data_IF_030990402720
#
_entry.id   IF_030990402720
#
_cell.length_a   1.000
_cell.length_b   1.000
_cell.length_c   1.000
_cell.angle_alpha   90.00
_cell.angle_beta   90.00
_cell.angle_gamma   90.00
#
_symmetry.space_group_name_H-M   'P 1'
#
loop_
_entity.id
_entity.type
_entity.pdbx_description
1 polymer ?
#
# COMPACT_ATOMS: atom_id res chain seq x y z
N UNK A 1 28.55 -12.25 -7.08
CA UNK A 1 28.24 -10.84 -5.77
C UNK A 1 26.71 -11.35 -5.53
N UNK A 2 26.59 -12.41 -4.87
CA UNK A 2 24.39 -12.92 -4.62
C UNK A 2 24.65 -12.62 -3.34
N UNK A 3 24.37 -11.37 -2.63
CA UNK A 3 23.90 -11.31 -1.42
C UNK A 3 22.56 -10.33 -0.73
N UNK A 4 22.10 -10.19 -1.53
CA UNK A 4 21.33 -8.53 -1.14
C UNK A 4 19.95 -9.03 -1.51
N UNK A 5 19.31 -9.78 -1.15
CA UNK A 5 17.59 -10.01 -1.11
C UNK A 5 17.16 -11.01 0.48
N UNK A 6 17.63 -10.74 1.08
CA UNK A 6 16.53 -10.72 2.12
C UNK A 6 15.41 -9.77 2.44
N UNK A 7 13.61 -9.76 1.47
CA UNK A 7 13.30 -8.23 1.17
C UNK A 7 12.92 -8.31 2.65
N UNK A 8 13.04 -7.44 3.55
CA UNK A 8 12.22 -7.38 4.76
C UNK A 8 10.62 -6.89 3.87
N UNK A 9 9.81 -8.03 4.78
CA UNK A 9 8.44 -8.09 4.69
C UNK A 9 7.28 -7.03 5.12
N UNK A 10 8.18 -6.33 6.20
CA UNK A 10 7.98 -4.60 6.47
C UNK A 10 8.37 -4.07 5.31
N UNK A 11 9.18 -4.02 4.77
CA UNK A 11 9.70 -3.30 3.16
C UNK A 11 8.94 -3.49 2.23
N UNK A 12 7.85 -4.92 2.15
CA UNK A 12 6.98 -4.79 0.95
C UNK A 12 6.15 -4.41 1.32
N UNK A 13 5.40 -4.75 2.17
CA UNK A 13 3.92 -4.02 3.06
C UNK A 13 4.08 -2.52 3.06
N UNK A 14 5.19 -1.78 3.73
CA UNK A 14 5.32 0.07 3.06
C UNK A 14 5.50 0.07 1.63
N UNK A 15 5.64 -0.53 0.76
CA UNK A 15 5.71 -0.49 -0.80
C UNK A 15 4.12 -0.63 -1.28
N UNK A 16 3.43 -1.62 -0.67
CA UNK A 16 1.97 -1.93 -1.58
C UNK A 16 1.90 -0.94 -0.61
N UNK A 17 1.39 -0.68 0.76
CA UNK A 17 0.58 0.88 1.07
C UNK A 17 0.48 1.84 0.19
N UNK A 18 2.04 2.00 0.12
CA UNK A 18 2.54 3.37 -0.48
C UNK A 18 1.64 3.40 -2.05
N UNK A 19 2.07 2.28 -2.77
CA UNK A 19 1.12 2.13 -4.01
C UNK A 19 -0.29 2.40 -3.94
N UNK A 20 -1.21 1.98 -3.35
CA UNK A 20 -2.47 1.81 -2.48
C UNK A 20 -2.79 3.47 -2.61
N UNK A 21 -1.80 3.97 -1.63
CA UNK A 21 -2.43 5.03 -1.55
C UNK A 21 -2.26 6.42 -2.48
N UNK A 22 -1.24 5.81 -3.30
CA UNK A 22 -1.20 6.66 -4.96
C UNK A 22 -2.36 6.08 -6.05
N UNK A 23 -2.60 4.95 -5.93
CA UNK A 23 -3.56 4.77 -6.89
C UNK A 23 -5.03 5.62 -6.03
N UNK A 24 -5.41 5.54 -4.80
CA UNK A 24 -6.09 5.58 -4.28
C UNK A 24 -6.26 7.57 -4.66
N UNK A 25 -5.44 8.26 -4.56
CA UNK A 25 -5.04 9.53 -4.55
C UNK A 25 -5.11 9.86 -6.31
N UNK A 26 -5.05 8.90 -7.43
CA UNK A 26 -5.44 9.38 -8.87
C UNK A 26 -7.23 8.95 -8.87
N UNK A 27 -7.49 8.15 -7.92
CA UNK A 27 -8.40 7.88 -7.57
C UNK A 27 -9.97 8.89 -7.17
N UNK A 28 -9.42 9.49 -6.18
CA UNK A 28 -9.87 10.77 -5.75
C UNK A 28 -9.69 11.88 -6.69
N UNK A 29 -8.67 12.20 -7.07
CA UNK A 29 -8.72 13.45 -8.54
C UNK A 29 -9.20 13.06 -9.53
N UNK A 30 -9.45 12.00 -9.93
CA UNK A 30 -10.76 11.28 -10.98
C UNK A 30 -12.28 11.57 -10.47
N UNK A 31 -12.24 11.46 -9.13
CA UNK A 31 -13.92 11.76 -8.80
C UNK A 31 -14.24 10.39 -8.66
N UNK A 32 -13.49 9.32 -8.85
CA UNK A 32 -13.98 7.87 -8.29
C UNK A 32 -13.85 7.35 -7.07
N UNK A 33 -14.85 7.86 -6.33
CA UNK A 33 -15.48 8.02 -4.53
C UNK A 33 -15.33 6.34 -4.46
N UNK A 34 -15.92 5.44 -5.02
CA UNK A 34 -15.85 4.26 -4.32
C UNK A 34 -14.77 3.49 -4.48
N UNK A 35 -14.25 3.40 -6.07
CA UNK A 35 -12.73 3.21 -5.80
C UNK A 35 -12.09 3.74 -4.82
N UNK A 36 -12.19 5.08 -4.48
CA UNK A 36 -10.88 6.20 -3.51
C UNK A 36 -11.11 5.15 -2.34
N UNK A 37 -12.59 4.74 -1.67
CA UNK A 37 -12.80 4.26 -0.80
C UNK A 37 -12.11 3.26 -0.32
N UNK A 38 -12.26 1.82 -1.56
CA UNK A 38 -11.61 0.53 -1.50
C UNK A 38 -10.67 0.28 -1.96
N UNK A 39 -9.95 1.49 -2.14
CA UNK A 39 -8.08 1.83 -2.48
C UNK A 39 -7.65 2.11 -0.87
N UNK A 40 -8.27 2.89 -0.41
CA UNK A 40 -7.79 3.17 1.37
C UNK A 40 -8.32 2.38 2.37
N UNK A 41 -9.43 1.51 2.17
CA UNK A 41 -9.43 0.46 2.90
C UNK A 41 -8.10 -0.96 3.04
N UNK A 42 -8.30 -1.36 1.49
CA UNK A 42 -6.67 -1.86 0.88
C UNK A 42 -5.82 -1.34 1.55
N UNK A 43 -5.16 -0.07 1.61
CA UNK A 43 -4.15 0.80 2.01
C UNK A 43 -4.54 0.47 3.43
N UNK A 44 -5.12 0.79 4.55
CA UNK A 44 -5.18 0.65 5.55
C UNK A 44 -5.19 -1.11 6.27
N UNK A 45 -5.83 -2.05 5.69
CA UNK A 45 -5.54 -3.41 5.91
C UNK A 45 -3.96 -3.22 5.97
N UNK A 46 -3.07 -2.68 4.99
CA UNK A 46 -1.61 -3.42 4.69
C UNK A 46 -1.02 -2.47 5.70
N UNK A 47 -1.75 -1.32 5.73
CA UNK A 47 -0.93 -0.57 7.47
C UNK A 47 -0.87 -1.25 8.76
N UNK A 48 -2.23 -2.03 8.94
CA UNK A 48 -2.36 -2.77 10.10
C UNK A 48 -1.25 -3.75 10.40
N UNK A 49 -1.27 -4.77 8.93
CA UNK A 49 -0.26 -5.76 8.88
C UNK A 49 0.83 -5.76 9.46
N UNK A 50 1.36 -4.20 8.75
CA UNK A 50 3.06 -3.49 8.69
C UNK A 50 3.06 -3.38 9.84
N UNK A 51 1.92 -2.31 10.96
CA UNK A 51 2.02 -2.02 12.31
C UNK A 51 2.09 -3.46 13.08
N UNK A 52 1.65 -4.92 12.91
CA UNK A 52 1.94 -5.74 13.33
C UNK A 52 3.09 -6.93 13.42
N UNK A 53 4.01 -6.65 12.68
CA UNK A 53 5.45 -6.99 12.35
C UNK A 53 6.27 -5.84 13.20
#
# INVERSE_FOLDING_TARGET
MFGLFKTDPKKKLDQEYKALLEQAMHAQRGGDIRKYSELTEMAEAKKKELDLL
#
